data_IF_667817680919
#
_entry.id   IF_667817680919
#
_cell.length_a   1.000
_cell.length_b   1.000
_cell.length_c   1.000
_cell.angle_alpha   90.00
_cell.angle_beta   90.00
_cell.angle_gamma   90.00
#
_symmetry.space_group_name_H-M   'P 1'
#
loop_
_entity.id
_entity.type
_entity.pdbx_description
1 polymer ?
#
# COMPACT_ATOMS: atom_id res chain seq x y z
N UNK A 1 -5.76 1.21 -18.95
CA UNK A 1 -5.91 0.09 -18.27
C UNK A 1 -5.65 0.58 -16.99
N UNK A 2 -6.27 -0.14 -16.52
CA UNK A 2 -6.17 0.49 -14.70
C UNK A 2 -5.26 -1.14 -14.29
N UNK A 3 -4.63 -0.17 -12.93
CA UNK A 3 -3.76 -1.75 -12.43
C UNK A 3 -4.18 -1.17 -10.69
N UNK A 4 -4.26 -2.62 -10.18
CA UNK A 4 -4.63 -2.44 -8.96
C UNK A 4 -3.74 -3.33 -8.05
N UNK A 5 -2.76 -2.88 -7.39
CA UNK A 5 -1.43 -3.43 -6.30
C UNK A 5 -2.33 -3.29 -4.59
N UNK A 6 -2.34 -4.37 -4.29
CA UNK A 6 -2.38 -4.91 -3.04
C UNK A 6 -1.33 -5.65 -2.44
N UNK A 7 -0.96 -4.49 -1.14
CA UNK A 7 -0.17 -4.95 -0.24
C UNK A 7 -0.87 -5.67 1.24
N UNK A 8 -0.59 -6.82 1.19
CA UNK A 8 -1.76 -7.72 1.94
C UNK A 8 -0.19 -7.67 3.88
N UNK A 9 -0.65 -7.69 5.02
CA UNK A 9 -0.19 -8.41 5.87
C UNK A 9 -0.49 -8.22 7.29
N UNK A 10 -0.33 -8.68 7.98
CA UNK A 10 -0.45 -8.55 9.80
C UNK A 10 0.11 -7.56 10.26
N UNK A 11 -0.61 -6.63 11.29
CA UNK A 11 -0.28 -5.77 12.17
C UNK A 11 0.09 -6.22 13.38
N UNK A 12 1.32 -6.29 14.09
CA UNK A 12 1.45 -6.77 15.39
C UNK A 12 0.67 -6.24 16.37
N UNK A 13 0.16 -7.24 17.45
CA UNK A 13 -0.73 -7.32 18.58
C UNK A 13 -0.20 -5.90 19.19
N UNK A 14 -1.22 -5.27 19.44
CA UNK A 14 -1.35 -4.14 20.22
C UNK A 14 -0.49 -2.42 19.75
N UNK A 15 -0.33 -2.61 18.80
CA UNK A 15 0.41 -1.94 17.59
C UNK A 15 -0.45 -1.67 16.54
N UNK A 16 -1.89 -1.53 16.80
CA UNK A 16 -2.71 -0.92 15.62
C UNK A 16 -2.85 0.59 15.65
N UNK A 17 -2.38 1.00 16.86
CA UNK A 17 -2.73 2.11 16.54
C UNK A 17 -1.37 3.34 16.05
N UNK A 18 -0.29 2.87 16.29
CA UNK A 18 0.87 2.86 16.07
C UNK A 18 1.22 2.82 14.30
N UNK A 19 0.55 1.64 13.61
CA UNK A 19 0.05 1.11 12.44
C UNK A 19 -0.62 2.34 11.51
N UNK A 20 -1.82 2.58 12.09
CA UNK A 20 -2.58 3.95 11.81
C UNK A 20 -1.68 5.33 11.20
N UNK A 21 -1.46 5.74 12.38
CA UNK A 21 -0.19 6.70 12.39
C UNK A 21 0.92 6.82 11.42
N UNK A 22 1.35 5.69 11.41
CA UNK A 22 2.42 5.34 10.32
C UNK A 22 2.07 5.01 9.01
N UNK A 23 0.38 4.90 8.35
CA UNK A 23 -0.23 4.75 7.40
C UNK A 23 -0.74 5.93 7.01
N UNK A 24 -0.82 6.74 7.51
CA UNK A 24 -1.26 8.58 7.69
C UNK A 24 0.14 9.06 7.21
N UNK A 25 0.99 8.94 7.83
CA UNK A 25 2.34 9.35 7.66
C UNK A 25 2.99 8.82 6.17
N UNK A 26 2.53 7.65 5.58
CA UNK A 26 3.04 6.80 4.42
C UNK A 26 2.26 7.42 3.43
N UNK A 27 0.74 7.98 3.31
CA UNK A 27 0.11 8.66 2.64
C UNK A 27 0.05 9.78 2.11
N UNK A 28 0.97 10.94 3.74
CA UNK A 28 1.26 12.31 3.06
C UNK A 28 2.65 12.20 2.48
N UNK A 29 3.15 10.86 2.51
CA UNK A 29 4.82 10.63 1.77
C UNK A 29 4.11 10.98 0.65
N UNK A 30 3.51 9.89 -0.21
CA UNK A 30 2.82 9.52 -1.80
C UNK A 30 2.69 10.37 -2.13
N UNK A 31 1.44 10.93 -1.09
CA UNK A 31 0.86 12.89 -1.34
C UNK A 31 2.22 13.32 -2.30
N UNK A 32 2.62 13.64 -1.43
CA UNK A 32 3.82 14.77 -1.43
C UNK A 32 4.56 14.40 -2.95
N UNK A 33 4.59 13.23 -3.34
CA UNK A 33 5.86 13.40 -4.72
C UNK A 33 4.56 12.87 -5.69
N UNK A 34 3.21 12.67 -5.86
CA UNK A 34 2.42 12.78 -6.81
C UNK A 34 1.95 11.59 -7.14
N UNK A 35 2.73 10.69 -6.42
CA UNK A 35 2.37 9.20 -6.60
C UNK A 35 1.17 8.80 -6.16
N UNK A 36 0.95 7.22 -6.79
CA UNK A 36 -0.22 7.13 -6.78
C UNK A 36 -1.53 6.88 -5.12
N UNK A 37 -2.71 7.06 -5.03
CA UNK A 37 -3.33 7.51 -3.33
C UNK A 37 -3.11 5.81 -3.29
N UNK A 38 -2.87 5.73 -1.90
CA UNK A 38 -3.66 4.44 -1.06
C UNK A 38 -4.50 4.85 -0.30
N UNK A 39 -5.22 3.68 -0.49
CA UNK A 39 -6.43 3.11 0.71
C UNK A 39 -5.65 2.35 1.38
N UNK A 40 -5.87 2.41 2.57
CA UNK A 40 -5.71 1.42 4.08
C UNK A 40 -6.81 0.48 4.07
N UNK A 41 -7.28 -0.22 4.08
CA UNK A 41 -8.01 -1.12 4.29
C UNK A 41 -8.09 -1.73 6.06
N UNK A 42 -8.63 -2.26 6.84
CA UNK A 42 -8.45 -3.54 7.96
C UNK A 42 -9.73 -4.31 8.21
N UNK A 43 -9.56 -5.60 8.31
CA UNK A 43 -10.40 -6.94 8.03
C UNK A 43 -11.11 -6.39 9.87
N UNK A 44 -12.30 -6.35 9.58
CA UNK A 44 -13.23 -6.61 10.73
C UNK A 44 -14.15 -8.24 10.89
N UNK A 45 -13.56 -9.07 9.92
CA UNK A 45 -13.75 -10.57 10.46
C UNK A 45 -12.69 -11.40 9.73
N UNK A 46 -12.39 -12.35 10.00
CA UNK A 46 -11.32 -12.95 9.34
C UNK A 46 -10.06 -13.09 9.96
N UNK A 47 -8.84 -13.17 9.05
CA UNK A 47 -7.87 -12.87 10.38
C UNK A 47 -7.43 -11.65 11.17
N UNK A 48 -7.31 -11.70 12.66
CA UNK A 48 -6.70 -10.44 13.24
C UNK A 48 -5.72 -9.86 12.91
N UNK A 49 -6.14 -8.33 13.05
CA UNK A 49 -5.21 -7.62 12.66
C UNK A 49 -4.49 -7.55 11.18
N UNK A 50 -5.01 -8.64 10.43
CA UNK A 50 -5.48 -8.30 8.58
C UNK A 50 -5.19 -6.77 8.49
N UNK A 51 -4.27 -6.76 6.93
CA UNK A 51 -4.63 -4.95 6.76
C UNK A 51 -4.09 -5.75 4.92
N UNK A 52 -4.74 -4.24 4.53
CA UNK A 52 -4.90 -4.03 2.58
C UNK A 52 -4.42 -2.97 2.59
N UNK A 53 -3.40 -2.74 1.77
CA UNK A 53 -3.13 -1.47 1.78
C UNK A 53 -2.91 -1.31 -0.07
N UNK A 54 -4.12 -0.59 -0.56
CA UNK A 54 -4.42 -0.60 -1.88
C UNK A 54 -4.26 0.05 -2.84
N UNK A 55 -3.29 0.17 -3.80
CA UNK A 55 -2.89 1.51 -5.09
C UNK A 55 -3.57 1.61 -6.25
N UNK A 56 -4.53 2.49 -6.50
CA UNK A 56 -4.35 2.58 -7.83
C UNK A 56 -3.91 3.13 -9.21
N UNK A 57 -3.28 2.86 -9.84
CA UNK A 57 -2.27 3.35 -11.18
C UNK A 57 -3.55 3.39 -12.33
N UNK A 58 -3.47 4.64 -13.08
CA UNK A 58 -3.84 4.44 -14.74
C UNK A 58 -3.07 3.12 -15.31
N UNK A 59 -2.03 2.94 -15.37
CA UNK A 59 -1.49 1.91 -16.40
C UNK A 59 0.02 1.06 -15.59
N UNK A 60 0.33 -0.04 -16.01
CA UNK A 60 1.36 -0.63 -15.78
C UNK A 60 2.98 0.02 -16.05
N UNK A 61 3.01 1.19 -16.68
CA UNK A 61 4.20 2.09 -16.97
C UNK A 61 4.50 3.01 -15.39
N UNK A 62 3.08 3.90 -15.14
CA UNK A 62 2.93 4.78 -14.27
C UNK A 62 3.55 3.92 -12.73
N UNK A 63 3.14 2.86 -12.24
CA UNK A 63 3.30 2.00 -11.75
C UNK A 63 4.76 1.25 -11.40
N UNK A 64 5.65 1.01 -12.56
CA UNK A 64 7.11 0.91 -12.73
C UNK A 64 7.51 2.16 -12.74
N UNK A 65 6.82 3.21 -13.09
CA UNK A 65 8.11 4.57 -12.57
C UNK A 65 8.14 4.72 -11.12
N UNK A 66 7.06 4.67 -10.44
CA UNK A 66 6.49 4.94 -9.14
C UNK A 66 7.55 3.80 -8.37
N UNK A 67 7.65 2.84 -8.50
CA UNK A 67 8.44 1.71 -8.12
C UNK A 67 10.01 2.00 -8.55
N UNK A 68 10.61 2.63 -8.84
CA UNK A 68 11.59 2.87 -9.89
C UNK A 68 12.29 3.80 -8.91
N UNK A 69 11.39 4.88 -8.73
CA UNK A 69 11.32 6.15 -8.15
C UNK A 69 11.41 6.34 -6.59
N UNK A 70 11.13 5.17 -6.00
CA UNK A 70 10.59 4.76 -4.20
C UNK A 70 11.61 4.06 -4.32
N UNK A 71 12.39 3.01 -5.32
CA UNK A 71 13.97 2.10 -4.70
C UNK A 71 14.88 3.31 -4.65
N UNK A 72 14.96 4.16 -4.98
CA UNK A 72 16.51 5.15 -4.87
C UNK A 72 16.23 6.42 -3.68
N UNK A 73 14.91 6.31 -3.46
CA UNK A 73 14.32 7.06 -2.46
C UNK A 73 14.76 6.72 -1.13
N UNK A 74 16.19 7.05 -0.34
CA UNK A 74 16.47 7.66 1.47
C UNK A 74 14.86 7.52 2.12
N UNK A 75 13.82 8.53 1.70
CA UNK A 75 12.98 8.49 2.68
C UNK A 75 12.03 7.22 2.92
N UNK A 76 11.59 6.80 1.87
CA UNK A 76 10.59 5.50 1.46
C UNK A 76 11.28 4.62 2.16
N UNK A 77 11.98 4.16 2.38
CA UNK A 77 12.49 3.15 3.16
C UNK A 77 12.37 3.71 4.27
N UNK A 78 12.50 4.61 5.14
CA UNK A 78 12.43 5.20 6.11
C UNK A 78 10.95 4.59 7.14
N UNK A 79 10.18 5.87 5.95
CA UNK A 79 9.10 6.05 6.10
C UNK A 79 8.01 4.46 5.95
N UNK A 80 8.38 3.59 5.19
CA UNK A 80 7.89 1.98 5.14
C UNK A 80 8.16 1.08 6.23
N UNK A 81 9.18 1.77 7.25
CA UNK A 81 9.91 0.38 7.88
C UNK A 81 9.19 1.38 9.29
N UNK A 82 8.30 2.03 9.30
CA UNK A 82 7.77 2.22 10.05
C UNK A 82 6.38 1.63 11.17
N UNK A 83 5.65 1.10 9.95
CA UNK A 83 4.46 0.29 9.98
C UNK A 83 4.95 -0.98 10.36
N UNK A 84 3.88 -1.28 11.75
CA UNK A 84 4.57 -2.39 12.75
C UNK A 84 4.17 -3.50 12.07
N UNK A 85 4.27 -4.29 11.28
CA UNK A 85 3.84 -5.60 10.19
C UNK A 85 4.71 -6.58 10.94
N UNK A 86 3.78 -7.47 11.22
CA UNK A 86 4.80 -9.07 11.60
C UNK A 86 5.52 -9.59 11.06
N UNK A 87 6.97 -10.05 10.78
CA UNK A 87 7.54 -10.17 9.80
C UNK A 87 6.96 -11.43 8.84
N UNK A 88 7.32 -11.62 7.72
CA UNK A 88 6.58 -12.70 7.07
C UNK A 88 5.54 -12.77 6.71
N UNK A 89 4.91 -11.63 6.67
CA UNK A 89 3.26 -11.52 6.66
C UNK A 89 2.92 -10.53 5.52
N UNK A 90 3.95 -9.85 4.84
CA UNK A 90 3.27 -8.95 3.53
C UNK A 90 3.45 -10.10 2.46
N UNK A 91 2.65 -9.93 1.33
CA UNK A 91 2.23 -10.14 0.34
C UNK A 91 1.95 -9.24 -0.82
N UNK A 92 2.08 -9.42 -1.91
CA UNK A 92 2.02 -8.26 -2.62
C UNK A 92 1.24 -8.68 -4.06
N UNK A 93 0.47 -8.07 -5.00
CA UNK A 93 -0.66 -8.89 -5.46
C UNK A 93 -0.79 -7.43 -6.46
N UNK A 94 -0.82 -8.17 -7.75
CA UNK A 94 -1.46 -6.73 -8.91
C UNK A 94 -2.24 -7.33 -10.29
N UNK A 95 -3.32 -6.73 -9.96
CA UNK A 95 -4.54 -7.03 -10.51
C UNK A 95 -4.87 -6.05 -12.31
N UNK A 96 -5.63 -6.58 -12.80
CA UNK A 96 -5.85 -5.63 -14.14
C UNK A 96 -7.08 -5.34 -13.49
N UNK A 97 -7.76 -4.51 -13.46
CA UNK A 97 -8.96 -4.36 -13.83
C UNK A 97 -9.77 -4.43 -14.97
N UNK A 98 -10.34 -5.32 -15.45
CA UNK A 98 -10.81 -5.83 -16.62
C UNK A 98 -12.19 -5.46 -17.20
N UNK A 99 -13.05 -4.44 -16.11
CA UNK A 99 -14.27 -3.94 -16.01
C UNK A 99 -14.21 -3.06 -17.61
N UNK A 100 -15.45 -3.46 -18.21
CA UNK A 100 -15.63 -2.83 -19.45
C UNK A 100 -15.54 -1.17 -19.08
N UNK A 101 -14.85 -0.40 -19.86
CA UNK A 101 -15.13 1.31 -19.99
C UNK A 101 -16.33 1.83 -20.22
N UNK A 102 -17.37 0.70 -21.19
CA UNK A 102 -18.95 1.36 -21.44
C UNK A 102 -19.64 0.37 -21.22
N UNK A 103 -20.61 0.64 -20.16
CA UNK A 103 -21.58 -0.07 -20.04
C UNK A 103 -23.17 0.17 -20.32
#
# INVERSE_FOLDING_TARGET
MAIEVHVTGRVEVGRFGEFVEAAERWREFRAARGHAPCRVLHALAGEMNAVRLVFTYPDLNTYEREEAEDSVDPEYARVAAEMPFVDGTLAHEIYRDDRPERL
#
